data_IF_893670088564
#
_entry.id   IF_893670088564
#
_cell.length_a   1.000
_cell.length_b   1.000
_cell.length_c   1.000
_cell.angle_alpha   90.00
_cell.angle_beta   90.00
_cell.angle_gamma   90.00
#
_symmetry.space_group_name_H-M   'P 1'
#
loop_
_entity.id
_entity.type
_entity.pdbx_description
1 polymer ?
#
# COMPACT_ATOMS: atom_id res chain seq x y z
N UNK A 1 -19.49 -11.12 -3.04
CA UNK A 1 -18.18 -11.23 -3.85
C UNK A 1 -18.02 -9.88 -4.10
N UNK A 2 -17.37 -9.24 -3.37
CA UNK A 2 -16.94 -7.64 -3.49
C UNK A 2 -16.18 -7.64 -4.78
N UNK A 3 -16.14 -7.36 -6.13
CA UNK A 3 -15.38 -7.21 -7.24
C UNK A 3 -13.57 -6.51 -6.79
N UNK A 4 -13.10 -6.85 -7.07
CA UNK A 4 -11.74 -5.80 -7.15
C UNK A 4 -11.91 -4.23 -7.56
N UNK A 5 -12.90 -4.10 -8.08
CA UNK A 5 -13.17 -2.60 -8.61
C UNK A 5 -13.89 -1.76 -8.06
N UNK A 6 -14.57 -2.91 -6.86
CA UNK A 6 -15.06 -1.23 -5.57
C UNK A 6 -14.21 -1.24 -4.50
N UNK A 7 -13.30 -1.56 -4.57
CA UNK A 7 -12.33 -1.41 -3.48
C UNK A 7 -11.28 -0.20 -3.89
N UNK A 8 -11.26 0.15 -5.05
CA UNK A 8 -10.00 0.97 -5.72
C UNK A 8 -10.87 2.05 -6.92
N UNK A 9 -11.85 2.03 -6.95
CA UNK A 9 -12.47 3.21 -7.04
C UNK A 9 -11.55 3.34 -8.79
N UNK A 10 -12.64 5.00 -9.09
CA UNK A 10 -12.43 5.17 -10.59
C UNK A 10 -10.97 5.35 -11.09
N UNK A 11 -10.23 5.99 -10.55
CA UNK A 11 -8.99 5.96 -10.62
C UNK A 11 -7.97 5.21 -10.79
N UNK A 12 -8.29 4.07 -9.85
CA UNK A 12 -7.57 2.51 -10.54
C UNK A 12 -7.89 2.50 -11.55
N UNK A 13 -8.95 2.63 -12.60
CA UNK A 13 -9.29 2.70 -14.32
C UNK A 13 -8.09 3.04 -14.91
N UNK A 14 -8.09 4.44 -14.28
CA UNK A 14 -7.24 5.33 -15.18
C UNK A 14 -5.97 4.87 -15.27
N UNK A 15 -5.34 4.73 -13.84
CA UNK A 15 -4.08 4.41 -13.89
C UNK A 15 -3.85 2.72 -14.66
N UNK A 16 -4.76 2.09 -14.47
CA UNK A 16 -4.15 0.52 -15.25
C UNK A 16 -4.29 0.61 -16.44
N UNK A 17 -5.01 1.83 -17.38
CA UNK A 17 -4.98 2.17 -18.63
C UNK A 17 -3.28 1.98 -19.25
N UNK A 18 -2.80 3.29 -18.41
CA UNK A 18 -1.28 2.94 -18.04
C UNK A 18 -0.24 1.71 -18.12
N UNK A 19 -0.72 1.31 -17.28
CA UNK A 19 -0.18 -0.20 -16.67
C UNK A 19 -0.32 -1.49 -17.26
N UNK A 20 -1.92 -1.74 -17.65
CA UNK A 20 -1.94 -2.67 -18.66
C UNK A 20 -0.91 -2.04 -20.47
N UNK A 21 -0.91 -0.97 -20.83
CA UNK A 21 0.40 -0.87 -21.81
C UNK A 21 1.32 -1.57 -21.63
N UNK A 22 1.77 -1.39 -20.19
CA UNK A 22 3.71 -1.74 -20.10
C UNK A 22 3.01 -3.46 -19.88
N UNK A 23 3.72 -4.07 -20.86
CA UNK A 23 3.34 -5.63 -20.76
C UNK A 23 4.95 -6.18 -19.87
N UNK A 24 4.48 -6.03 -18.53
CA UNK A 24 4.78 -6.69 -17.45
C UNK A 24 4.35 -8.08 -17.51
N UNK A 25 5.58 -9.05 -18.30
CA UNK A 25 5.15 -10.67 -18.13
C UNK A 25 5.11 -10.86 -16.36
N UNK A 26 4.19 -10.36 -15.95
CA UNK A 26 4.12 -10.94 -14.21
C UNK A 26 3.55 -12.21 -13.90
N UNK A 27 3.89 -12.96 -13.08
CA UNK A 27 3.60 -14.53 -12.48
C UNK A 27 2.44 -13.85 -12.15
N UNK A 28 1.55 -14.32 -11.81
CA UNK A 28 0.33 -13.96 -11.07
C UNK A 28 0.45 -15.00 -10.09
N UNK A 29 1.15 -15.80 -10.11
CA UNK A 29 1.23 -16.73 -8.47
C UNK A 29 2.65 -16.03 -8.23
N UNK A 30 3.16 -14.98 -8.40
CA UNK A 30 3.82 -14.48 -7.47
C UNK A 30 3.70 -13.49 -6.38
N UNK A 31 3.73 -13.43 -5.11
CA UNK A 31 3.47 -12.83 -3.95
C UNK A 31 3.02 -11.31 -3.87
N UNK A 32 1.81 -11.11 -3.03
CA UNK A 32 2.06 -9.50 -3.13
C UNK A 32 2.66 -9.24 -1.77
N UNK A 33 3.80 -8.04 -1.68
CA UNK A 33 4.27 -7.59 -0.87
C UNK A 33 3.80 -6.57 0.18
N UNK A 34 3.78 -6.63 1.48
CA UNK A 34 3.10 -5.99 2.06
C UNK A 34 3.97 -5.04 3.67
N UNK A 35 4.34 -4.03 3.76
CA UNK A 35 5.09 -3.36 4.42
C UNK A 35 4.47 -2.31 5.41
N UNK A 36 5.20 -2.39 6.64
CA UNK A 36 4.65 -1.20 7.65
C UNK A 36 5.99 -1.02 8.39
N UNK A 37 5.72 0.69 9.32
CA UNK A 37 6.90 0.57 10.36
C UNK A 37 7.42 0.23 11.04
N UNK A 38 6.21 -1.00 11.38
CA UNK A 38 6.25 -1.61 12.71
C UNK A 38 5.57 -2.85 12.50
N UNK A 39 4.33 -3.30 13.39
CA UNK A 39 3.31 -4.57 13.47
C UNK A 39 1.57 -4.07 12.75
N UNK A 40 1.69 -2.60 12.98
CA UNK A 40 0.11 -2.37 12.97
C UNK A 40 -0.02 -3.33 11.03
N UNK A 41 0.37 -2.92 10.69
CA UNK A 41 0.05 -3.68 8.82
C UNK A 41 0.16 -5.02 8.72
N UNK A 42 0.22 -5.75 10.27
CA UNK A 42 -0.25 -6.84 10.13
C UNK A 42 -2.02 -6.91 10.23
N UNK A 43 -2.85 -5.71 10.46
CA UNK A 43 -4.31 -6.10 10.21
C UNK A 43 -4.42 -5.85 8.92
N UNK A 44 -3.95 -4.71 7.68
CA UNK A 44 -4.34 -5.58 6.51
C UNK A 44 -3.18 -6.09 5.69
N UNK A 45 -2.45 -6.76 6.34
CA UNK A 45 -2.16 -8.20 5.70
C UNK A 45 -3.20 -9.67 5.85
N UNK A 46 -3.55 -9.21 7.16
CA UNK A 46 -5.05 -10.62 7.60
C UNK A 46 -6.09 -10.13 6.57
N UNK A 47 -6.35 -9.18 6.67
CA UNK A 47 -7.75 -8.44 5.75
C UNK A 47 -7.41 -9.20 3.66
N UNK A 48 -6.17 -8.66 3.84
CA UNK A 48 -5.67 -9.41 2.15
C UNK A 48 -5.74 -10.46 2.12
N UNK A 49 -5.18 -11.41 3.31
CA UNK A 49 -5.33 -12.75 3.40
C UNK A 49 -7.30 -13.58 3.54
N UNK A 50 -7.75 -12.55 4.23
CA UNK A 50 -8.96 -13.20 4.28
C UNK A 50 -9.94 -12.66 2.85
N UNK A 51 -9.79 -12.40 2.06
CA UNK A 51 -10.39 -11.40 1.27
C UNK A 51 -9.63 -12.33 -0.35
N UNK A 52 -8.84 -12.31 -0.05
CA UNK A 52 -7.66 -13.25 -1.35
C UNK A 52 -7.37 -14.35 -0.91
N UNK A 53 -7.33 -15.49 -0.69
CA UNK A 53 -7.34 -16.66 0.33
C UNK A 53 -6.23 -17.31 -0.69
N UNK A 54 -6.60 -17.13 -2.33
CA UNK A 54 -5.72 -17.63 -3.20
C UNK A 54 -4.04 -17.09 -3.23
N UNK A 55 -3.80 -15.54 -2.31
CA UNK A 55 -2.34 -15.04 -2.63
C UNK A 55 -1.64 -15.12 -1.84
N UNK A 56 -0.42 -15.60 -1.96
CA UNK A 56 0.60 -15.46 -1.16
C UNK A 56 1.09 -14.32 -0.87
N UNK A 57 1.76 -13.41 0.74
CA UNK A 57 2.10 -12.57 1.21
C UNK A 57 3.29 -13.03 1.64
N UNK A 58 4.22 -11.92 1.15
CA UNK A 58 5.67 -11.62 1.94
C UNK A 58 5.97 -10.38 2.89
N UNK A 59 5.35 -10.08 3.87
CA UNK A 59 5.26 -9.04 4.78
C UNK A 59 6.38 -8.63 5.99
N UNK A 60 6.65 -7.56 5.54
CA UNK A 60 7.66 -7.03 6.06
C UNK A 60 7.87 -5.49 6.93
N UNK A 61 7.89 -5.65 8.70
CA UNK A 61 8.16 -5.22 9.32
C UNK A 61 9.11 -4.14 9.71
N UNK A 62 9.42 -2.90 9.86
CA UNK A 62 10.74 -2.37 9.67
C UNK A 62 10.71 -1.83 11.03
N UNK A 63 10.57 -3.13 12.04
CA UNK A 63 10.35 -2.81 13.77
C UNK A 63 11.68 -2.19 14.34
N UNK A 64 13.12 -2.20 13.75
CA UNK A 64 14.12 -1.69 14.11
C UNK A 64 14.05 0.12 14.02
N UNK A 65 13.39 0.50 12.95
CA UNK A 65 13.73 1.89 12.74
C UNK A 65 12.13 2.60 13.22
N UNK A 66 11.12 2.33 13.46
CA UNK A 66 9.46 2.73 14.47
C UNK A 66 10.29 3.77 15.41
N UNK A 67 9.63 4.86 15.69
CA UNK A 67 8.09 5.13 14.63
C UNK A 67 8.59 5.97 13.36
N UNK A 68 8.09 6.14 12.50
CA UNK A 68 8.00 6.62 11.17
C UNK A 68 7.43 8.39 11.57
N UNK A 69 6.30 8.21 12.19
CA UNK A 69 5.44 10.03 12.40
C UNK A 69 6.65 10.93 12.86
N UNK A 70 7.71 10.50 13.38
CA UNK A 70 8.54 11.35 13.64
C UNK A 70 9.90 11.45 13.20
N UNK A 71 9.85 11.09 11.82
CA UNK A 71 10.79 11.40 11.13
C UNK A 71 10.27 12.40 10.02
N UNK A 72 11.76 12.73 8.89
CA UNK A 72 11.43 13.64 8.17
C UNK A 72 10.73 12.85 6.96
N UNK A 73 10.05 13.54 6.11
CA UNK A 73 9.60 12.46 4.76
C UNK A 73 10.71 12.24 4.13
N UNK A 74 11.99 12.88 3.42
CA UNK A 74 12.97 12.19 3.64
C UNK A 74 13.74 10.92 3.88
N UNK A 75 13.61 10.47 5.13
CA UNK A 75 13.74 9.67 5.90
C UNK A 75 12.78 8.54 5.64
N UNK A 76 11.83 8.82 5.66
CA UNK A 76 10.37 8.00 5.20
C UNK A 76 10.51 7.21 3.89
N UNK A 77 11.02 8.40 2.89
CA UNK A 77 10.92 8.19 1.41
C UNK A 77 12.51 6.85 1.62
N UNK A 78 13.63 7.62 2.05
CA UNK A 78 14.63 6.45 2.00
C UNK A 78 13.92 5.17 2.35
N UNK A 79 13.36 5.03 4.02
CA UNK A 79 13.25 3.89 4.06
C UNK A 79 12.55 2.91 3.42
N UNK A 80 11.44 3.21 2.61
CA UNK A 80 10.31 3.07 1.84
C UNK A 80 10.81 2.40 0.69
N UNK A 81 12.20 3.47 0.32
CA UNK A 81 12.69 2.51 -1.03
C UNK A 81 13.63 1.15 -0.65
N UNK A 82 14.15 0.88 0.32
CA UNK A 82 14.96 0.33 1.30
C UNK A 82 13.87 -1.28 1.00
N UNK A 83 12.89 -0.85 1.79
CA UNK A 83 12.13 -1.83 1.88
C UNK A 83 11.39 -2.59 0.26
N UNK A 84 11.45 -1.81 -0.33
CA UNK A 84 10.60 -2.06 -1.76
C UNK A 84 12.04 -2.97 -2.58
N UNK A 85 12.94 -2.48 -2.43
CA UNK A 85 13.78 -2.84 -3.16
C UNK A 85 14.03 -4.58 -2.46
N UNK A 86 14.19 -4.63 -1.21
CA UNK A 86 13.74 -6.37 -0.28
C UNK A 86 12.74 -6.59 -1.29
N UNK A 87 11.80 -6.20 -0.95
CA UNK A 87 10.47 -7.05 -1.34
C UNK A 87 10.34 -7.13 -3.02
N UNK A 88 10.93 -6.52 -3.99
CA UNK A 88 11.66 -6.80 -5.25
C UNK A 88 12.28 -8.11 -5.34
N UNK A 89 13.29 -8.22 -4.67
CA UNK A 89 14.30 -9.87 -4.56
C UNK A 89 13.24 -10.88 -3.98
N UNK A 90 12.31 -10.43 -3.49
CA UNK A 90 11.45 -11.57 -3.05
C UNK A 90 10.57 -12.01 -4.60
N UNK A 91 10.75 -11.47 -5.43
CA UNK A 91 9.91 -11.64 -6.87
C UNK A 91 8.53 -10.93 -6.51
N UNK A 92 8.05 -10.59 -5.68
CA UNK A 92 6.72 -9.81 -5.71
C UNK A 92 6.03 -9.24 -6.50
N UNK A 93 4.78 -9.35 -7.21
CA UNK A 93 3.86 -9.19 -8.18
C UNK A 93 3.29 -7.72 -8.24
N UNK A 94 3.34 -7.25 -6.70
CA UNK A 94 2.36 -5.60 -6.31
C UNK A 94 3.01 -5.38 -5.17
N UNK A 95 2.69 -4.28 -4.98
CA UNK A 95 3.26 -3.72 -3.61
C UNK A 95 2.23 -3.33 -2.55
N UNK A 96 2.06 -3.63 -1.36
CA UNK A 96 1.14 -2.61 -0.29
C UNK A 96 1.86 -1.78 0.67
N UNK A 97 1.57 -0.42 0.89
CA UNK A 97 2.80 0.16 1.85
C UNK A 97 0.71 0.38 3.43
N UNK A 98 0.94 -0.45 4.15
CA UNK A 98 0.60 -1.02 4.94
C UNK A 98 0.27 0.47 6.57
N UNK A 99 1.65 0.79 6.26
CA UNK A 99 1.55 2.40 6.96
C UNK A 99 1.15 3.53 6.31
N UNK A 100 0.14 4.18 7.15
CA UNK A 100 -0.35 5.56 6.79
C UNK A 100 0.66 6.59 6.20
N UNK A 101 2.19 7.27 7.43
CA UNK A 101 3.25 7.53 7.47
C UNK A 101 3.59 7.76 6.17
N UNK A 102 4.29 6.19 5.54
CA UNK A 102 4.95 5.88 4.71
C UNK A 102 3.77 5.95 2.86
N UNK A 103 2.68 5.50 3.48
CA UNK A 103 1.38 5.99 2.21
C UNK A 103 1.65 7.86 1.64
N UNK A 104 1.65 8.78 2.82
CA UNK A 104 1.65 9.75 2.78
C UNK A 104 3.05 10.25 2.12
N UNK A 105 4.04 10.33 3.03
CA UNK A 105 5.36 10.36 2.66
C UNK A 105 6.32 9.77 1.33
N UNK A 106 6.20 8.87 0.73
CA UNK A 106 6.71 7.90 0.02
C UNK A 106 5.69 7.51 -1.57
N UNK A 107 4.53 7.19 -1.37
CA UNK A 107 3.78 6.75 -1.93
C UNK A 107 3.70 7.28 -3.79
N UNK A 108 3.84 8.45 -4.12
CA UNK A 108 3.79 9.40 -4.88
C UNK A 108 4.86 9.54 -5.76
N UNK A 109 6.15 9.45 -5.18
CA UNK A 109 7.20 9.09 -5.07
C UNK A 109 7.48 7.83 -5.80
N UNK A 110 7.88 6.78 -5.09
CA UNK A 110 7.73 5.69 -5.25
C UNK A 110 7.00 4.71 -6.37
N UNK A 111 5.69 5.14 -6.37
CA UNK A 111 4.97 4.93 -7.66
C UNK A 111 5.18 5.00 -9.01
N UNK A 112 6.40 6.60 -9.11
CA UNK A 112 6.83 6.74 -10.65
C UNK A 112 8.20 5.81 -11.16
N UNK A 113 8.72 5.24 -9.75
CA UNK A 113 9.83 4.55 -9.97
C UNK A 113 10.19 3.18 -10.11
N UNK A 114 8.58 2.58 -9.75
CA UNK A 114 8.55 1.29 -9.86
C UNK A 114 7.75 0.89 -11.29
N UNK A 115 8.37 -0.60 -11.57
CA UNK A 115 7.72 -1.08 -12.89
C UNK A 115 6.61 -2.19 -12.50
N UNK A 116 5.89 -2.14 -11.21
CA UNK A 116 5.13 -3.05 -10.02
C UNK A 116 4.29 -2.18 -9.73
N UNK A 117 2.73 -2.89 -9.53
CA UNK A 117 1.68 -2.11 -8.93
C UNK A 117 2.33 -1.55 -7.56
N UNK A 118 2.07 -0.81 -7.26
CA UNK A 118 1.90 0.13 -5.32
C UNK A 118 0.94 0.64 -5.15
N UNK A 119 0.12 0.58 -4.04
CA UNK A 119 -0.88 1.04 -3.24
C UNK A 119 -0.52 1.22 -1.69
N UNK A 120 -1.18 2.52 -1.42
CA UNK A 120 -1.09 2.53 -0.08
C UNK A 120 -2.41 2.91 0.46
N UNK A 121 -2.89 2.67 1.86
CA UNK A 121 -3.63 2.35 3.02
C UNK A 121 -4.43 3.72 3.00
N UNK A 122 -3.95 5.11 2.89
CA UNK A 122 -4.81 6.38 3.24
C UNK A 122 -5.73 6.41 2.17
N UNK A 123 -6.05 6.03 0.58
CA UNK A 123 -6.78 6.33 0.19
C UNK A 123 -8.38 5.30 0.82
N UNK A 124 -7.89 4.25 0.86
CA UNK A 124 -9.11 3.14 0.93
C UNK A 124 -9.63 3.56 2.57
N UNK A 125 -8.85 4.18 3.39
CA UNK A 125 -9.92 4.58 4.32
C UNK A 125 -10.18 6.04 4.63
N UNK A 126 -9.91 6.40 3.57
CA UNK A 126 -10.32 8.45 3.20
C UNK A 126 -11.82 8.19 2.48
N UNK A 127 -12.08 6.95 1.92
CA UNK A 127 -12.79 6.20 1.08
C UNK A 127 -14.10 5.82 2.04
N UNK A 128 -13.43 5.02 2.72
CA UNK A 128 -14.36 4.21 4.12
C UNK A 128 -15.21 5.40 4.79
N UNK A 129 -14.90 6.23 4.96
CA UNK A 129 -14.36 7.08 5.92
C UNK A 129 -16.12 8.48 5.25
N UNK A 130 -15.62 8.14 3.89
CA UNK A 130 -16.49 9.11 3.22
C UNK A 130 -17.98 8.24 3.12
N UNK A 131 -17.78 6.95 2.85
CA UNK A 131 -18.91 6.25 2.38
C UNK A 131 -19.88 5.88 4.14
N UNK A 132 -19.22 5.94 4.62
CA UNK A 132 -19.70 5.63 6.57
C UNK A 132 -20.38 6.41 7.15
N UNK A 133 -19.90 8.18 7.19
CA UNK A 133 -20.63 9.35 7.44
C UNK A 133 -21.86 9.63 6.88
N UNK A 134 -22.86 9.60 7.61
CA UNK A 134 -24.53 10.56 7.46
C UNK A 134 -24.06 11.55 7.60
N UNK A 135 -23.45 12.06 8.36
CA UNK A 135 -23.47 13.55 8.67
C UNK A 135 -22.26 15.13 8.00
N UNK A 136 -21.65 13.95 7.41
CA UNK A 136 -20.60 14.68 6.57
C UNK A 136 -19.52 15.08 7.89
N UNK A 137 -19.66 14.68 8.38
CA UNK A 137 -18.74 15.08 9.77
C UNK A 137 -17.63 14.22 10.10
N UNK A 138 -16.64 13.63 9.27
CA UNK A 138 -14.97 13.05 9.78
C UNK A 138 -14.15 13.28 10.95
N UNK A 139 -14.13 12.85 11.82
CA UNK A 139 -12.41 12.89 12.93
C UNK A 139 -11.53 11.97 12.53
N UNK A 140 -10.39 12.89 12.13
CA UNK A 140 -9.31 12.21 11.60
C UNK A 140 -7.99 12.11 12.88
N UNK A 141 -7.37 11.31 12.97
CA UNK A 141 -6.34 11.25 14.41
C UNK A 141 -5.08 10.78 13.41
N UNK A 142 -4.19 11.60 13.64
CA UNK A 142 -3.07 10.88 12.62
C UNK A 142 -1.58 11.46 13.14
N UNK A 143 -0.50 11.11 12.75
CA UNK A 143 1.12 12.25 12.48
C UNK A 143 0.52 13.20 12.20
N UNK A 144 1.56 13.98 11.89
CA UNK A 144 1.92 15.06 10.90
C UNK A 144 2.06 14.83 9.42
N UNK A 145 2.50 13.85 9.35
CA UNK A 145 2.49 13.89 7.71
C UNK A 145 1.45 12.80 6.83
#
# INVERSE_FOLDING_TARGET
>A
MIRYTQMFGKEWKHDHKNFAERKVNMDRNAPIGVFDSGIGGLTVAREIMRQMPQERIVYFGDTARVPYGSKSQETVLRYSRQIIRFLKTQGVKAIVIACNTASACALETVKQELDIPIIGVIYAGARTAAEATHNGKIGVIGTEA
#
